data_IF_615438829219
#
_entry.id   IF_615438829219
#
_cell.length_a   1.000
_cell.length_b   1.000
_cell.length_c   1.000
_cell.angle_alpha   90.00
_cell.angle_beta   90.00
_cell.angle_gamma   90.00
#
_symmetry.space_group_name_H-M   'P 1'
#
loop_
_entity.id
_entity.type
_entity.pdbx_description
1 polymer ?
#
# COMPACT_ATOMS: atom_id res chain seq x y z
N UNK A 1 12.02 -31.72 8.73
CA UNK A 1 11.39 -30.11 8.74
C UNK A 1 12.25 -29.89 7.84
N UNK A 2 13.64 -29.47 7.10
CA UNK A 2 14.31 -29.12 6.44
C UNK A 2 14.47 -29.96 4.94
N UNK A 3 14.01 -31.16 5.07
CA UNK A 3 13.46 -31.98 3.78
C UNK A 3 12.22 -31.39 3.20
N UNK A 4 11.40 -31.05 4.15
CA UNK A 4 10.29 -30.74 4.08
C UNK A 4 10.04 -29.15 2.97
N UNK A 5 11.06 -28.39 4.18
CA UNK A 5 11.45 -27.21 3.34
C UNK A 5 11.86 -26.99 2.34
N UNK A 6 12.72 -27.89 1.69
CA UNK A 6 13.75 -28.24 0.37
C UNK A 6 12.47 -28.38 -1.08
N UNK A 7 11.54 -29.46 -0.39
CA UNK A 7 10.82 -30.06 -1.36
C UNK A 7 9.75 -28.78 -1.41
N UNK A 8 9.86 -28.67 -0.71
CA UNK A 8 8.23 -26.58 -0.71
C UNK A 8 9.04 -25.81 -1.72
N UNK A 9 9.68 -25.34 -1.28
CA UNK A 9 10.75 -24.41 -1.79
C UNK A 9 11.26 -24.93 -3.58
N UNK A 10 11.40 -26.38 -3.62
CA UNK A 10 12.10 -26.86 -5.02
C UNK A 10 10.66 -26.91 -5.95
N UNK A 11 9.17 -27.14 -5.13
CA UNK A 11 7.69 -27.10 -5.91
C UNK A 11 7.58 -25.95 -5.76
N UNK A 12 7.53 -25.11 -5.34
CA UNK A 12 7.10 -23.38 -5.38
C UNK A 12 7.95 -22.92 -6.11
N UNK A 13 9.35 -23.05 -6.62
CA UNK A 13 9.96 -22.81 -7.55
C UNK A 13 10.12 -23.56 -9.00
N UNK A 14 9.27 -25.08 -8.94
CA UNK A 14 8.62 -25.38 -10.27
C UNK A 14 7.79 -25.34 -10.63
N UNK A 15 6.66 -24.83 -9.41
CA UNK A 15 5.27 -24.28 -9.90
C UNK A 15 5.26 -23.10 -10.11
N UNK A 16 5.10 -22.18 -9.47
CA UNK A 16 5.41 -20.79 -9.60
C UNK A 16 6.14 -20.32 -10.54
N UNK A 17 7.95 -20.63 -10.72
CA UNK A 17 8.65 -20.05 -11.75
C UNK A 17 9.25 -20.34 -12.93
N UNK A 18 8.41 -21.75 -13.08
CA UNK A 18 8.25 -22.67 -14.20
C UNK A 18 6.97 -22.58 -14.83
N UNK A 19 6.15 -21.46 -15.32
CA UNK A 19 5.36 -21.08 -15.91
C UNK A 19 4.08 -22.46 -16.57
N UNK A 20 3.47 -23.26 -15.22
CA UNK A 20 2.53 -24.31 -14.98
C UNK A 20 1.55 -23.88 -14.84
N UNK A 21 0.90 -23.64 -15.76
CA UNK A 21 -0.64 -23.11 -16.17
C UNK A 21 -2.01 -23.87 -14.69
N UNK A 22 -1.55 -24.00 -13.61
CA UNK A 22 -2.18 -24.11 -12.69
C UNK A 22 -1.87 -22.93 -11.49
N UNK A 23 -2.58 -21.80 -11.91
CA UNK A 23 -2.52 -20.82 -10.92
C UNK A 23 -3.01 -21.03 -9.39
N UNK A 24 -3.78 -22.09 -9.19
CA UNK A 24 -4.23 -22.22 -8.02
C UNK A 24 -2.99 -23.30 -7.23
N UNK A 25 -2.32 -24.11 -8.08
CA UNK A 25 -0.98 -25.00 -7.35
C UNK A 25 -0.06 -23.86 -7.01
N UNK A 26 -0.20 -22.38 -7.61
CA UNK A 26 1.02 -22.24 -7.40
C UNK A 26 0.50 -21.35 -6.36
N UNK A 27 -0.60 -20.16 -6.29
CA UNK A 27 -1.21 -19.94 -5.20
C UNK A 27 -0.72 -20.96 -3.53
N UNK A 28 -1.18 -22.16 -3.80
CA UNK A 28 -1.04 -22.97 -2.74
C UNK A 28 0.45 -23.24 -2.24
N UNK A 29 1.25 -23.22 -3.04
CA UNK A 29 2.71 -23.57 -2.94
C UNK A 29 3.01 -22.17 -1.91
N UNK A 30 2.87 -21.14 -2.28
CA UNK A 30 3.53 -19.95 -2.00
C UNK A 30 2.74 -19.50 -0.47
N UNK A 31 1.41 -19.89 -0.35
CA UNK A 31 0.59 -20.03 0.60
C UNK A 31 1.53 -20.84 1.83
N UNK A 32 1.51 -22.24 1.36
CA UNK A 32 2.12 -23.33 1.98
C UNK A 32 3.91 -22.71 2.49
N UNK A 33 4.17 -21.78 1.99
CA UNK A 33 5.82 -21.75 1.74
C UNK A 33 5.48 -20.44 3.01
N UNK A 34 4.56 -19.93 2.55
CA UNK A 34 4.69 -18.35 3.97
C UNK A 34 4.50 -19.32 5.04
N UNK A 35 3.42 -19.98 5.07
CA UNK A 35 3.60 -20.55 6.83
C UNK A 35 4.61 -21.18 7.32
N UNK A 36 5.00 -22.20 6.20
CA UNK A 36 6.68 -22.29 6.88
C UNK A 36 7.72 -21.57 7.31
N UNK A 37 7.64 -20.43 6.82
CA UNK A 37 8.72 -19.16 6.84
C UNK A 37 8.32 -18.83 7.98
N UNK A 38 6.63 -18.30 8.55
CA UNK A 38 6.57 -18.13 9.35
C UNK A 38 6.77 -19.03 10.75
N UNK A 39 6.17 -20.20 10.49
CA UNK A 39 6.62 -20.93 11.69
C UNK A 39 8.34 -21.17 12.26
N UNK A 40 8.99 -21.03 11.10
CA UNK A 40 10.02 -21.21 11.21
C UNK A 40 10.76 -19.62 12.21
N UNK A 41 10.52 -18.77 12.08
CA UNK A 41 10.50 -17.43 12.42
C UNK A 41 9.92 -17.66 13.88
N UNK A 42 8.36 -18.29 13.94
CA UNK A 42 7.91 -18.71 15.60
C UNK A 42 8.89 -19.43 16.34
N UNK A 43 8.99 -20.66 15.80
CA UNK A 43 10.29 -21.33 16.65
C UNK A 43 11.76 -21.06 16.67
N UNK A 44 12.38 -19.33 16.16
CA UNK A 44 13.24 -18.65 16.31
C UNK A 44 14.32 -19.28 15.85
N UNK A 45 13.78 -20.19 14.17
CA UNK A 45 14.94 -21.34 13.59
C UNK A 45 14.88 -20.14 12.28
N UNK A 46 16.38 -19.94 12.02
CA UNK A 46 16.82 -19.34 11.15
C UNK A 46 16.12 -19.32 9.63
N UNK A 47 15.70 -18.05 9.49
CA UNK A 47 14.99 -17.95 8.05
C UNK A 47 15.96 -18.94 7.02
N UNK A 48 15.08 -19.15 5.63
CA UNK A 48 16.10 -20.31 4.67
C UNK A 48 16.86 -18.90 4.01
N UNK A 49 17.92 -19.13 4.02
CA UNK A 49 18.97 -18.53 3.42
C UNK A 49 18.67 -18.02 1.99
N UNK A 50 18.56 -19.10 1.35
CA UNK A 50 18.15 -19.49 -0.08
C UNK A 50 16.89 -18.66 -0.73
N UNK A 51 16.01 -18.39 0.12
CA UNK A 51 14.82 -17.64 0.05
C UNK A 51 14.75 -16.31 0.01
N UNK A 52 15.45 -15.99 1.21
CA UNK A 52 15.91 -14.32 1.46
C UNK A 52 16.40 -13.96 0.17
N UNK A 53 17.47 -14.49 0.07
CA UNK A 53 18.59 -14.02 -1.19
C UNK A 53 18.04 -14.11 -3.12
N UNK A 54 16.70 -14.96 -2.95
CA UNK A 54 15.73 -15.40 -3.69
C UNK A 54 15.10 -13.91 -4.03
N UNK A 55 14.20 -13.58 -3.05
CA UNK A 55 13.68 -12.69 -2.81
C UNK A 55 14.24 -11.09 -3.09
N UNK A 56 15.49 -11.24 -2.41
CA UNK A 56 16.06 -10.15 -2.44
C UNK A 56 16.31 -9.51 -3.73
N UNK A 57 16.88 -10.62 -4.99
CA UNK A 57 17.30 -10.49 -5.88
C UNK A 57 16.27 -9.95 -6.96
N UNK A 58 15.15 -11.03 -6.58
CA UNK A 58 13.84 -10.04 -7.23
C UNK A 58 13.47 -8.96 -7.36
N UNK A 59 13.79 -8.31 -5.97
CA UNK A 59 13.12 -7.50 -5.44
C UNK A 59 13.82 -5.59 -5.97
N UNK A 60 15.34 -6.51 -6.37
CA UNK A 60 16.34 -5.68 -6.36
C UNK A 60 16.56 -5.08 -8.24
N UNK A 61 16.03 -6.13 -9.29
CA UNK A 61 15.94 -6.48 -10.75
C UNK A 61 14.47 -6.07 -10.94
N UNK A 62 13.25 -5.65 -10.64
CA UNK A 62 12.22 -4.64 -10.63
C UNK A 62 12.59 -3.44 -11.64
N UNK A 63 11.58 -3.25 -12.62
CA UNK A 63 10.83 -4.08 -13.24
C UNK A 63 10.94 -5.40 -14.25
N UNK A 64 12.29 -5.43 -14.35
CA UNK A 64 12.84 -6.66 -15.65
C UNK A 64 12.37 -7.97 -15.30
N UNK A 65 11.97 -8.53 -13.88
CA UNK A 65 11.84 -9.71 -13.04
C UNK A 65 10.03 -9.57 -12.77
N UNK A 66 9.76 -10.49 -13.52
CA UNK A 66 7.90 -10.90 -13.51
C UNK A 66 8.04 -11.48 -12.02
N UNK A 67 8.89 -12.17 -11.28
CA UNK A 67 8.59 -12.49 -10.20
C UNK A 67 8.43 -12.35 -8.71
N UNK A 68 8.84 -11.00 -9.13
CA UNK A 68 8.31 -10.13 -7.83
C UNK A 68 7.10 -10.15 -7.31
N UNK A 69 6.11 -10.40 -7.79
CA UNK A 69 4.92 -10.93 -7.30
C UNK A 69 4.78 -11.95 -6.21
N UNK A 70 5.46 -12.90 -6.73
CA UNK A 70 5.49 -13.83 -5.59
C UNK A 70 6.12 -13.45 -4.77
N UNK A 71 7.64 -12.81 -4.28
CA UNK A 71 8.09 -12.38 -3.57
C UNK A 71 6.92 -11.58 -2.85
N UNK A 72 6.34 -10.61 -3.42
CA UNK A 72 5.47 -9.28 -2.58
C UNK A 72 4.16 -10.87 -2.01
N UNK A 73 3.63 -11.39 -2.23
CA UNK A 73 2.54 -12.29 -2.18
C UNK A 73 3.01 -12.62 -1.10
N UNK A 74 4.27 -13.89 -0.63
CA UNK A 74 4.57 -14.74 0.35
C UNK A 74 4.88 -13.35 1.55
N UNK A 75 5.82 -12.35 0.92
CA UNK A 75 5.75 -11.47 2.10
C UNK A 75 5.01 -10.97 2.89
N UNK A 76 3.76 -10.60 2.23
CA UNK A 76 2.55 -10.30 2.32
C UNK A 76 1.56 -11.41 3.10
N UNK A 77 1.77 -12.69 3.26
CA UNK A 77 0.90 -13.17 3.54
C UNK A 77 1.93 -13.49 5.15
N UNK A 78 3.12 -13.48 5.39
CA UNK A 78 4.09 -13.63 6.08
C UNK A 78 3.97 -12.68 7.29
N UNK A 79 3.80 -11.50 6.75
CA UNK A 79 3.80 -10.15 7.82
C UNK A 79 1.96 -10.07 8.47
N UNK A 80 1.16 -10.97 7.35
CA UNK A 80 -0.52 -10.99 7.55
C UNK A 80 -0.26 -11.99 9.08
N UNK A 81 0.20 -12.70 8.74
CA UNK A 81 0.20 -14.10 9.93
C UNK A 81 0.89 -14.00 10.97
N UNK A 82 1.83 -12.69 11.65
CA UNK A 82 2.48 -12.17 12.62
C UNK A 82 1.78 -11.33 13.08
N UNK A 83 0.34 -10.63 11.93
CA UNK A 83 -0.43 -9.88 12.63
C UNK A 83 -1.46 -10.38 13.23
N UNK A 84 -1.39 -11.66 12.79
CA UNK A 84 -2.58 -12.25 13.53
C UNK A 84 -2.71 -12.97 14.90
N UNK A 85 -0.68 -13.32 14.84
CA UNK A 85 -0.77 -14.33 16.39
C UNK A 85 -1.05 -13.07 17.44
N UNK A 86 -1.30 -13.97 18.38
CA UNK A 86 -1.81 -13.71 19.93
C UNK A 86 0.31 -13.59 21.20
N UNK A 87 0.69 -14.14 19.97
CA UNK A 87 1.96 -14.07 20.83
C UNK A 87 2.44 -12.50 21.33
N UNK A 88 2.98 -12.75 22.65
CA UNK A 88 3.54 -11.47 23.09
C UNK A 88 4.95 -10.81 22.22
N UNK A 89 5.67 -12.04 21.65
CA UNK A 89 6.97 -11.48 20.74
C UNK A 89 6.68 -11.17 18.97
N UNK A 90 5.67 -10.98 19.07
CA UNK A 90 5.16 -10.56 17.55
C UNK A 90 6.19 -9.60 17.25
N UNK A 91 6.71 -8.57 17.95
CA UNK A 91 7.50 -7.32 17.22
C UNK A 91 8.47 -7.72 17.43
N UNK A 92 9.44 -8.55 18.10
CA UNK A 92 10.67 -9.39 17.62
C UNK A 92 10.91 -10.32 16.28
N UNK A 93 9.55 -11.22 16.10
CA UNK A 93 9.20 -12.29 15.08
C UNK A 93 9.41 -10.89 13.80
N UNK A 94 8.99 -9.82 13.26
CA UNK A 94 8.63 -9.13 12.80
C UNK A 94 9.66 -8.51 12.44
N UNK A 95 10.35 -7.82 13.55
CA UNK A 95 11.92 -7.26 13.22
C UNK A 95 12.96 -8.10 12.81
N UNK A 96 13.00 -9.65 13.37
CA UNK A 96 13.58 -10.63 12.49
C UNK A 96 13.42 -10.67 11.19
N UNK A 97 12.51 -10.36 10.84
CA UNK A 97 11.68 -10.78 9.36
C UNK A 97 12.30 -9.93 8.64
N UNK A 98 12.17 -8.72 8.85
CA UNK A 98 12.33 -7.78 8.38
C UNK A 98 13.43 -6.68 8.21
N UNK A 99 14.93 -7.36 8.98
CA UNK A 99 16.29 -6.99 8.99
C UNK A 99 16.86 -7.44 7.82
N UNK A 100 16.54 -8.60 6.94
CA UNK A 100 17.17 -8.63 5.51
C UNK A 100 16.80 -7.91 4.48
N UNK A 101 15.92 -7.23 4.65
CA UNK A 101 15.04 -6.84 3.64
C UNK A 101 14.80 -5.06 3.61
N UNK A 102 14.88 -4.39 4.70
CA UNK A 102 14.80 -3.12 5.04
C UNK A 102 15.46 -2.30 3.85
N UNK A 103 16.70 -2.26 3.54
CA UNK A 103 17.15 -1.64 2.46
C UNK A 103 16.63 -2.27 0.99
N UNK A 104 16.41 -3.20 0.64
CA UNK A 104 15.98 -4.00 -0.80
C UNK A 104 14.44 -3.72 -0.78
N UNK A 105 13.65 -3.29 0.08
CA UNK A 105 12.66 -2.57 0.32
C UNK A 105 12.57 -1.32 -0.74
N UNK A 106 13.39 -0.15 0.07
CA UNK A 106 13.50 0.91 -0.05
C UNK A 106 13.95 1.55 -1.52
N UNK A 107 15.07 0.35 -1.80
CA UNK A 107 15.05 -0.04 -3.51
C UNK A 107 14.31 -0.45 -4.18
N UNK A 108 13.36 -1.19 -3.78
CA UNK A 108 12.27 -1.67 -4.85
C UNK A 108 11.37 -0.57 -4.93
N UNK A 109 10.55 -0.05 -3.70
CA UNK A 109 9.95 0.77 -3.87
C UNK A 109 10.16 2.36 -4.77
N UNK A 110 11.52 2.43 -4.64
CA UNK A 110 12.01 3.58 -4.88
C UNK A 110 11.68 3.62 -7.12
N UNK A 111 11.88 2.53 -6.94
CA UNK A 111 12.21 2.11 -8.81
C UNK A 111 10.69 1.85 -8.78
N UNK A 112 9.40 1.23 -7.72
CA UNK A 112 8.01 0.98 -8.32
C UNK A 112 7.93 2.73 -8.75
N UNK A 113 7.74 4.00 -8.00
CA UNK A 113 7.22 4.89 -7.82
C UNK A 113 7.81 5.82 -9.26
N UNK A 114 9.15 5.34 -9.31
CA UNK A 114 9.58 5.95 -10.27
C UNK A 114 9.23 5.66 -11.67
N UNK A 115 8.21 4.45 -11.80
CA UNK A 115 8.29 4.07 -12.93
C UNK A 115 6.97 5.22 -13.60
N UNK A 116 7.53 5.67 -15.29
CA UNK A 116 6.79 6.22 -15.87
C UNK A 116 5.85 5.32 -16.94
N UNK A 117 4.44 5.05 -16.88
CA UNK A 117 3.67 4.42 -17.76
C UNK A 117 3.91 4.82 -19.22
N UNK A 118 4.75 5.74 -19.56
CA UNK A 118 4.68 6.42 -20.93
C UNK A 118 4.68 5.41 -22.04
N UNK A 119 5.49 3.80 -21.89
CA UNK A 119 5.58 3.18 -23.01
C UNK A 119 5.99 1.49 -22.79
N UNK A 120 4.94 0.81 -21.51
CA UNK A 120 5.11 -0.83 -21.22
C UNK A 120 3.80 -0.64 -22.15
N UNK A 121 4.34 -2.25 -22.93
CA UNK A 121 3.70 -3.59 -23.11
C UNK A 121 2.74 -4.40 -22.65
N UNK A 122 3.14 -4.39 -21.29
CA UNK A 122 2.59 -4.96 -20.08
C UNK A 122 1.71 -4.49 -18.99
N UNK A 123 1.14 -3.43 -19.29
CA UNK A 123 0.29 -2.73 -18.62
C UNK A 123 -0.26 -3.91 -16.89
N UNK A 124 -0.93 -4.62 -17.79
CA UNK A 124 -1.47 -5.75 -16.45
C UNK A 124 -0.53 -6.30 -15.21
N UNK A 125 0.29 -6.86 -15.81
CA UNK A 125 1.91 -7.06 -14.79
C UNK A 125 2.02 -6.38 -13.71
N UNK A 126 2.08 -4.68 -14.64
CA UNK A 126 2.73 -3.81 -13.93
C UNK A 126 1.44 -3.36 -12.36
N UNK A 127 0.23 -3.38 -12.93
CA UNK A 127 -0.83 -2.98 -12.19
C UNK A 127 -0.97 -4.17 -11.28
N UNK A 128 -1.04 -5.39 -11.40
CA UNK A 128 -0.81 -6.29 -10.56
C UNK A 128 0.05 -6.31 -9.65
N UNK A 129 1.39 -5.82 -10.16
CA UNK A 129 2.60 -5.48 -8.59
C UNK A 129 2.37 -4.14 -8.46
N UNK A 130 1.71 -3.56 -8.58
CA UNK A 130 1.42 -2.16 -7.61
C UNK A 130 0.56 -2.74 -6.76
N UNK A 131 -0.23 -3.13 -7.11
CA UNK A 131 -1.58 -3.56 -6.39
C UNK A 131 -1.19 -4.45 -5.05
N UNK A 132 -0.23 -5.75 -5.18
CA UNK A 132 0.43 -6.53 -4.25
C UNK A 132 1.97 -5.39 -3.48
N UNK A 133 1.91 -4.50 -4.20
CA UNK A 133 3.03 -3.57 -3.53
C UNK A 133 2.54 -2.71 -2.50
N UNK A 134 1.18 -2.55 -2.39
CA UNK A 134 0.40 -1.34 -1.94
C UNK A 134 -0.43 -2.11 -0.84
N UNK A 135 -0.70 -3.38 -0.82
CA UNK A 135 -0.79 -4.60 0.26
C UNK A 135 0.27 -4.53 1.06
N UNK A 136 1.53 -4.73 0.75
CA UNK A 136 2.42 -5.08 1.34
C UNK A 136 3.41 -3.53 2.24
N UNK A 137 2.93 -2.43 1.31
CA UNK A 137 3.18 -1.12 1.89
C UNK A 137 2.48 -0.72 3.14
N UNK A 138 0.87 -1.20 3.07
CA UNK A 138 -0.39 -1.06 3.60
C UNK A 138 0.32 -1.97 5.32
N UNK A 139 0.49 -2.85 5.24
CA UNK A 139 1.48 -3.98 6.17
C UNK A 139 2.93 -3.61 6.72
N UNK A 140 3.56 -2.86 6.38
CA UNK A 140 4.80 -2.08 6.51
C UNK A 140 4.23 -1.21 7.53
N UNK A 141 3.46 0.04 7.12
CA UNK A 141 3.03 1.23 7.86
C UNK A 141 2.08 0.74 9.20
N UNK A 142 1.29 -0.27 9.30
CA UNK A 142 0.75 -0.58 10.28
C UNK A 142 1.58 -1.12 11.20
N UNK A 143 2.57 -1.69 10.88
CA UNK A 143 3.82 -2.81 11.91
C UNK A 143 4.68 -1.24 12.29
N UNK A 144 4.55 -0.36 11.85
CA UNK A 144 5.19 1.14 12.65
C UNK A 144 4.07 1.29 13.12
N UNK A 145 2.98 1.17 13.24
CA UNK A 145 2.16 2.21 13.79
C UNK A 145 1.91 1.39 15.14
N UNK A 146 1.40 0.02 15.34
CA UNK A 146 0.55 -0.57 15.86
C UNK A 146 2.22 -1.60 16.65
N UNK A 147 3.12 -1.46 15.82
CA UNK A 147 4.05 -2.40 16.72
C UNK A 147 5.22 -1.70 17.12
N UNK A 148 5.08 -0.58 16.71
CA UNK A 148 6.56 0.68 16.85
C UNK A 148 7.61 0.11 16.58
N UNK A 149 8.04 -0.36 15.21
CA UNK A 149 9.04 -0.84 14.78
C UNK A 149 9.37 0.64 13.73
N UNK A 150 10.58 0.88 13.81
CA UNK A 150 11.01 1.62 12.83
C UNK A 150 12.25 1.39 11.81
N UNK A 151 12.01 0.50 11.17
CA UNK A 151 12.65 0.45 9.79
C UNK A 151 12.07 1.79 8.64
N UNK A 152 13.41 1.91 7.76
CA UNK A 152 13.18 2.51 6.95
C UNK A 152 12.46 2.31 5.92
N UNK A 153 12.02 1.09 5.35
CA UNK A 153 10.81 0.44 4.96
C UNK A 153 9.97 0.56 4.65
N UNK A 154 9.40 0.60 6.53
CA UNK A 154 8.35 1.70 6.76
C UNK A 154 7.71 2.67 6.54
N UNK A 155 8.75 3.50 6.31
CA UNK A 155 8.87 5.20 6.68
C UNK A 155 8.75 5.73 4.88
N UNK A 156 8.67 4.62 3.96
CA UNK A 156 9.04 4.73 2.68
C UNK A 156 7.72 5.85 1.91
N UNK A 157 6.91 5.76 2.26
CA UNK A 157 5.35 6.60 1.61
C UNK A 157 5.97 7.98 2.61
N UNK A 158 6.35 8.06 3.10
CA UNK A 158 6.82 9.59 3.99
C UNK A 158 7.93 10.07 3.64
N UNK A 159 9.05 9.43 3.17
CA UNK A 159 9.87 9.93 2.74
C UNK A 159 9.85 10.35 1.04
N UNK A 160 9.25 9.28 0.36
CA UNK A 160 8.94 10.59 -1.00
C UNK A 160 7.28 10.66 -1.38
N UNK A 161 6.68 11.10 -0.72
CA UNK A 161 5.27 11.29 -0.43
C UNK A 161 4.46 11.72 -2.10
N UNK A 162 5.44 12.55 -2.73
CA UNK A 162 5.23 12.88 -3.91
C UNK A 162 5.07 11.99 -5.19
N UNK A 163 6.13 11.19 -4.69
CA UNK A 163 6.42 10.13 -6.03
C UNK A 163 4.99 9.17 -5.89
N UNK A 164 4.45 9.18 -4.56
CA UNK A 164 3.02 8.40 -4.45
C UNK A 164 1.89 9.04 -4.67
N UNK A 165 1.74 10.18 -4.45
CA UNK A 165 0.89 11.08 -4.90
C UNK A 165 0.67 10.85 -6.65
N UNK A 166 2.19 11.25 -7.31
CA UNK A 166 2.01 11.12 -8.91
C UNK A 166 1.48 9.45 -9.23
N UNK A 167 1.04 8.51 -8.42
CA UNK A 167 0.56 7.13 -9.19
C UNK A 167 -0.50 8.00 -9.57
N UNK A 168 -1.61 8.57 -8.58
CA UNK A 168 -2.95 8.94 -8.99
C UNK A 168 -3.38 9.70 -10.33
N UNK A 169 -2.29 10.75 -10.74
CA UNK A 169 -1.87 11.10 -12.01
C UNK A 169 -2.00 10.61 -12.81
N UNK A 170 -1.44 9.11 -12.89
CA UNK A 170 -0.84 7.95 -14.22
C UNK A 170 -2.14 7.59 -14.72
N UNK A 171 -1.84 7.34 -15.76
CA UNK A 171 -2.91 6.32 -16.72
C UNK A 171 -3.10 5.55 -16.72
N UNK A 172 -3.51 5.31 -15.62
CA UNK A 172 -3.90 3.94 -15.13
C UNK A 172 -5.22 3.31 -14.66
N UNK A 173 -5.96 2.58 -14.78
CA UNK A 173 -7.44 2.30 -14.45
C UNK A 173 -7.67 2.49 -12.99
N UNK A 174 -8.89 3.36 -13.26
CA UNK A 174 -9.83 4.09 -12.39
C UNK A 174 -9.46 3.70 -10.64
N UNK A 175 -9.62 2.56 -10.64
CA UNK A 175 -9.47 1.26 -9.66
C UNK A 175 -8.10 1.56 -8.73
N UNK A 176 -7.12 0.87 -9.68
CA UNK A 176 -5.78 1.71 -8.80
C UNK A 176 -5.85 2.71 -8.18
N UNK A 177 -5.99 3.96 -8.78
CA UNK A 177 -6.36 5.29 -8.06
C UNK A 177 -7.11 4.90 -6.86
N UNK A 178 -8.06 4.60 -7.53
CA UNK A 178 -9.16 4.03 -5.64
C UNK A 178 -8.71 3.99 -4.67
N UNK A 179 -7.45 2.76 -5.05
CA UNK A 179 -6.85 2.15 -3.74
C UNK A 179 -5.67 3.29 -3.42
N UNK A 180 -5.24 4.05 -3.79
CA UNK A 180 -4.41 4.51 -3.59
C UNK A 180 -5.00 5.63 -2.98
N UNK A 181 -5.54 6.53 -3.00
CA UNK A 181 -6.67 7.22 -2.05
C UNK A 181 -6.67 6.76 -0.96
N UNK A 182 -7.79 5.55 -1.03
CA UNK A 182 -8.07 4.97 0.45
C UNK A 182 -6.93 4.51 1.47
N UNK A 183 -5.91 4.56 0.68
CA UNK A 183 -4.82 3.88 1.12
C UNK A 183 -4.16 5.14 2.14
N UNK A 184 -4.00 6.18 1.19
CA UNK A 184 -2.60 7.50 1.89
C UNK A 184 -4.31 8.27 3.33
N UNK A 185 -5.63 8.00 2.98
CA UNK A 185 -6.33 8.58 3.80
C UNK A 185 -6.31 7.93 5.07
N UNK A 186 -6.28 6.34 4.96
CA UNK A 186 -6.13 5.45 5.92
C UNK A 186 -5.07 5.63 6.94
N UNK A 187 -3.56 6.29 6.20
CA UNK A 187 -2.61 6.64 6.81
C UNK A 187 -2.34 7.98 7.65
N UNK A 188 -3.48 8.92 7.20
CA UNK A 188 -3.60 9.95 7.61
C UNK A 188 -4.52 10.07 8.78
N UNK A 189 -5.76 9.22 8.90
CA UNK A 189 -6.43 8.98 9.97
C UNK A 189 -5.46 7.75 10.94
N UNK A 190 -4.80 7.73 10.80
CA UNK A 190 -3.47 6.74 11.43
C UNK A 190 -4.40 5.17 11.52
N UNK A 191 -5.27 4.49 10.56
CA UNK A 191 -6.54 3.44 10.28
C UNK A 191 -5.76 2.66 9.68
N UNK A 192 -4.24 2.43 9.29
CA UNK A 192 -3.81 1.31 8.37
C UNK A 192 -3.92 -0.12 8.94
N UNK A 193 -4.39 -0.76 8.57
CA UNK A 193 -4.51 -2.30 8.90
C UNK A 193 -5.13 -2.29 10.60
N UNK A 194 -6.62 -1.43 10.83
CA UNK A 194 -7.37 -1.48 11.32
C UNK A 194 -8.04 -2.90 11.31
N UNK A 195 -8.06 -3.32 10.20
CA UNK A 195 -8.65 -4.62 9.77
C UNK A 195 -8.22 -5.73 10.61
N UNK A 196 -7.00 -6.02 10.68
CA UNK A 196 -5.82 -6.66 10.79
C UNK A 196 -5.66 -7.11 12.27
N UNK A 197 -5.94 -6.13 12.99
CA UNK A 197 -5.66 -5.95 14.74
C UNK A 197 -7.22 -5.94 14.78
N UNK A 198 -7.74 -7.38 15.16
CA UNK A 198 -8.94 -8.40 15.88
C UNK A 198 -8.85 -7.65 17.74
N UNK A 199 -9.06 -6.75 18.15
CA UNK A 199 -9.64 -6.39 19.47
C UNK A 199 -9.05 -5.45 19.90
N UNK A 200 -8.06 -4.44 19.24
CA UNK A 200 -7.54 -2.95 20.32
C UNK A 200 -8.32 -2.12 19.96
N UNK A 201 -9.20 -1.57 20.72
CA UNK A 201 -10.12 -0.09 20.12
C UNK A 201 -8.85 0.78 20.06
N UNK A 202 -9.45 2.29 19.78
CA UNK A 202 -8.28 3.46 19.53
C UNK A 202 -7.66 3.55 21.18
N UNK A 203 -6.86 2.74 21.09
CA UNK A 203 -5.34 3.49 22.33
C UNK A 203 -5.11 4.50 22.03
N UNK A 204 -5.72 5.42 22.76
CA UNK A 204 -4.69 6.80 22.60
C UNK A 204 -3.01 6.23 22.73
N UNK A 205 -2.40 6.40 21.41
CA UNK A 205 -1.23 6.03 21.39
C UNK A 205 -0.26 7.67 21.84
N UNK A 206 1.32 7.03 22.56
CA UNK A 206 1.75 7.94 23.25
C UNK A 206 2.51 8.65 21.95
N UNK A 207 2.35 10.11 21.76
CA UNK A 207 2.83 10.74 20.61
C UNK A 207 4.40 10.28 20.35
N UNK A 208 4.18 9.49 18.91
CA UNK A 208 5.80 9.34 18.46
C UNK A 208 6.11 10.46 17.43
N UNK A 209 6.94 11.34 18.26
CA UNK A 209 7.44 12.42 17.31
C UNK A 209 7.99 12.59 15.92
N UNK A 210 8.56 11.31 15.57
CA UNK A 210 8.94 10.25 14.44
C UNK A 210 8.18 10.31 13.60
N UNK A 211 7.02 9.99 13.68
CA UNK A 211 5.59 9.67 12.98
C UNK A 211 4.84 10.86 12.43
N UNK A 212 4.95 11.56 14.07
CA UNK A 212 4.16 13.01 13.44
C UNK A 212 4.43 13.96 12.64
N UNK A 213 6.16 13.99 12.42
CA UNK A 213 6.90 14.78 11.10
C UNK A 213 6.78 13.87 9.82
N UNK A 214 6.86 12.72 10.34
CA UNK A 214 6.34 12.13 9.16
C UNK A 214 4.73 12.06 8.35
N UNK A 215 3.66 12.13 9.27
CA UNK A 215 2.44 12.32 9.19
C UNK A 215 2.10 13.74 8.50
N UNK A 216 2.91 14.93 8.72
CA UNK A 216 2.92 16.45 8.46
C UNK A 216 3.77 16.53 7.32
N UNK A 217 4.77 16.04 6.78
CA UNK A 217 5.68 15.38 5.20
C UNK A 217 4.26 15.37 4.60
N UNK A 218 3.43 14.12 4.91
CA UNK A 218 2.11 13.45 3.87
C UNK A 218 1.21 14.34 3.62
N UNK A 219 0.32 15.23 4.95
CA UNK A 219 -0.20 15.70 4.59
C UNK A 219 0.46 17.42 4.22
N UNK A 220 1.34 18.10 3.84
CA UNK A 220 1.85 18.75 2.97
C UNK A 220 2.01 18.12 1.39
N UNK A 221 2.33 17.48 1.38
CA UNK A 221 2.91 16.81 -0.12
C UNK A 221 1.08 16.56 -0.67
N UNK A 222 0.02 15.78 0.21
CA UNK A 222 -1.15 16.11 -0.31
C UNK A 222 -1.85 17.34 -0.39
N UNK A 223 -1.23 18.43 0.06
CA UNK A 223 -2.21 19.88 0.11
C UNK A 223 -1.39 20.66 -1.01
N UNK A 224 0.22 20.14 -1.65
CA UNK A 224 0.46 20.34 -2.78
C UNK A 224 -0.01 20.00 -4.04
N UNK A 225 -0.14 18.65 -4.11
CA UNK A 225 -0.56 18.34 -4.97
C UNK A 225 -2.28 18.60 -5.64
N UNK A 226 -2.92 18.71 -4.47
CA UNK A 226 -4.32 19.40 -5.00
C UNK A 226 -4.12 20.45 -4.61
N UNK A 227 -3.29 21.76 -5.17
CA UNK A 227 -2.48 22.68 -5.81
C UNK A 227 -2.51 22.92 -6.59
N UNK A 228 -1.65 21.77 -7.29
CA UNK A 228 -1.49 21.29 -8.63
C UNK A 228 -2.74 20.34 -9.32
N UNK A 229 -3.48 20.35 -8.97
CA UNK A 229 -4.41 19.80 -9.53
C UNK A 229 -5.19 18.62 -9.60
N UNK A 230 -4.29 18.09 -8.89
CA UNK A 230 -4.59 16.31 -8.18
C UNK A 230 -6.27 16.05 -8.54
N UNK A 231 -6.98 16.68 -7.83
CA UNK A 231 -8.74 16.47 -7.62
C UNK A 231 -9.04 16.41 -9.41
N UNK A 232 -8.50 17.58 -10.21
CA UNK A 232 -8.92 17.51 -11.73
C UNK A 232 -8.50 15.96 -12.03
N UNK A 233 -8.22 15.73 -11.91
CA UNK A 233 -7.31 14.11 -12.45
C UNK A 233 -8.19 12.74 -11.82
N UNK A 234 -9.21 13.16 -10.94
CA UNK A 234 -9.91 11.87 -10.45
C UNK A 234 -11.44 11.58 -11.14
N UNK A 235 -11.30 10.75 -12.01
CA UNK A 235 -12.82 10.57 -12.77
C UNK A 235 -13.50 9.95 -11.51
N UNK A 236 -14.51 10.86 -11.44
CA UNK A 236 -15.49 11.00 -10.56
C UNK A 236 -17.15 9.42 -10.83
N UNK A 237 -16.63 9.38 -12.40
CA UNK A 237 -17.92 8.29 -13.55
C UNK A 237 -17.83 6.41 -12.70
N UNK A 238 -18.67 6.45 -12.12
CA UNK A 238 -18.91 5.61 -11.05
C UNK A 238 -19.25 4.32 -11.94
N UNK A 239 -18.88 2.52 -11.94
CA UNK A 239 -19.29 1.62 -12.17
C UNK A 239 -20.72 1.23 -11.34
N UNK A 240 -21.54 1.05 -12.40
CA UNK A 240 -23.06 0.23 -11.43
C UNK A 240 -22.07 -1.06 -10.58
N UNK A 241 -22.93 -0.71 -9.38
CA UNK A 241 -22.25 -1.65 -8.21
C UNK A 241 -23.19 -2.82 -8.85
N UNK A 242 -22.65 -3.76 -9.74
CA UNK A 242 -22.85 -4.99 -10.66
C UNK A 242 -22.80 -6.19 -9.23
N UNK A 243 -23.46 -7.00 -8.78
CA UNK A 243 -23.40 -7.83 -8.12
C UNK A 243 -24.14 -9.35 -8.65
N UNK A 244 -22.71 -10.00 -9.51
CA UNK A 244 -23.26 -10.95 -10.24
C UNK A 244 -23.04 -11.16 -11.87
N UNK A 245 -22.42 -11.63 -12.42
CA UNK A 245 -21.85 -11.24 -13.65
C UNK A 245 -22.90 -10.75 -14.74
N UNK A 246 -21.84 -10.60 -15.82
CA UNK A 246 -22.70 -9.63 -17.30
C UNK A 246 -23.28 -10.52 -18.01
N UNK A 247 -24.65 -10.50 -17.98
CA UNK A 247 -25.31 -10.51 -18.84
C UNK A 247 -25.38 -9.20 -19.69
N UNK A 248 -24.65 -8.91 -20.71
CA UNK A 248 -24.47 -7.92 -21.34
C UNK A 248 -25.84 -7.58 -21.94
N UNK A 249 -27.29 -7.00 -21.91
CA UNK A 249 -28.03 -6.60 -22.89
C UNK A 249 -27.90 -5.18 -23.37
N UNK A 250 -27.59 -5.58 -24.56
CA UNK A 250 -27.05 -4.29 -25.64
C UNK A 250 -27.95 -2.74 -25.67
N UNK A 251 -29.02 -2.51 -24.94
CA UNK A 251 -29.60 -1.39 -25.07
C UNK A 251 -29.96 -0.50 -23.76
N UNK A 252 -29.35 -0.23 -22.85
CA UNK A 252 -29.50 0.48 -21.76
C UNK A 252 -28.30 0.98 -21.52
N UNK A 253 -28.33 2.63 -22.33
CA UNK A 253 -27.38 3.62 -21.95
C UNK A 253 -27.04 3.98 -20.39
N UNK A 254 -26.63 3.07 -19.48
CA UNK A 254 -26.03 3.35 -18.12
C UNK A 254 -25.55 4.00 -17.82
N UNK A 255 -26.42 5.38 -17.20
CA UNK A 255 -25.80 6.40 -16.73
C UNK A 255 -25.07 6.44 -15.61
N UNK A 256 -24.04 6.46 -15.63
CA UNK A 256 -22.71 6.48 -14.90
C UNK A 256 -23.49 7.36 -13.69
N UNK A 257 -23.94 7.13 -12.81
CA UNK A 257 -23.91 8.16 -11.25
C UNK A 257 -22.18 8.43 -10.77
N UNK A 258 -22.22 9.40 -10.12
CA UNK A 258 -20.90 9.85 -9.17
C UNK A 258 -20.24 8.95 -8.38
N UNK A 259 -18.91 8.43 -8.38
CA UNK A 259 -18.26 7.38 -7.02
C UNK A 259 -18.46 8.62 -6.16
N UNK A 260 -19.32 8.78 -5.09
CA UNK A 260 -19.61 9.20 -3.57
C UNK A 260 -18.36 8.76 -2.60
N UNK A 261 -18.28 7.57 -3.04
CA UNK A 261 -17.25 6.76 -2.05
C UNK A 261 -15.84 7.63 -2.32
N UNK A 262 -14.88 7.41 -3.58
CA UNK A 262 -14.11 8.35 -3.80
C UNK A 262 -14.31 9.66 -3.46
N UNK A 263 -14.94 10.67 -3.58
CA UNK A 263 -15.18 11.80 -3.37
C UNK A 263 -15.72 11.94 -1.55
N UNK A 264 -16.08 11.13 -1.03
CA UNK A 264 -16.02 11.35 0.07
C UNK A 264 -14.40 10.77 1.03
N UNK A 265 -13.79 9.98 0.22
CA UNK A 265 -12.70 9.60 0.41
C UNK A 265 -11.68 11.13 0.37
N UNK A 266 -11.84 11.35 -0.75
CA UNK A 266 -10.83 12.30 -1.13
C UNK A 266 -11.01 13.82 -0.16
N UNK A 267 -12.17 14.29 0.08
CA UNK A 267 -12.45 14.87 0.80
C UNK A 267 -11.94 15.24 2.27
N UNK A 268 -12.30 13.87 2.78
CA UNK A 268 -11.47 13.25 4.25
C UNK A 268 -10.22 13.76 4.10
N UNK A 269 -9.51 12.63 3.04
CA UNK A 269 -8.13 13.16 3.21
C UNK A 269 -7.72 14.57 2.74
N UNK A 270 -7.83 15.85 2.46
CA UNK A 270 -8.38 17.01 2.45
C UNK A 270 -8.35 17.76 3.46
N UNK A 271 -9.35 17.57 3.91
CA UNK A 271 -9.73 18.04 5.51
C UNK A 271 -8.79 17.54 6.83
N UNK A 272 -8.62 16.12 6.68
CA UNK A 272 -8.08 15.85 7.54
C UNK A 272 -6.26 15.99 7.80
N UNK A 273 -5.80 16.54 6.16
CA UNK A 273 -4.66 16.59 6.11
C UNK A 273 -3.98 18.79 6.47
N UNK A 274 -5.60 19.38 6.26
CA UNK A 274 -5.33 20.54 6.86
C UNK A 274 -5.20 20.09 8.17
N UNK A 275 -6.06 19.71 8.99
CA UNK A 275 -6.52 19.48 10.40
C UNK A 275 -4.48 19.38 11.01
N UNK A 276 -4.07 18.36 10.38
CA UNK A 276 -2.51 17.68 10.57
C UNK A 276 -1.63 19.56 10.73
N UNK A 277 -2.15 20.20 9.64
CA UNK A 277 -0.71 21.05 9.15
C UNK A 277 -1.42 22.05 9.93
N UNK A 278 -2.68 22.65 10.49
CA UNK A 278 -2.92 23.45 11.38
C UNK A 278 -2.24 23.11 12.72
N UNK A 279 -2.31 21.74 13.11
CA UNK A 279 -2.31 21.57 14.30
C UNK A 279 -0.49 21.86 14.88
N UNK A 280 0.17 20.97 13.71
CA UNK A 280 1.42 22.16 13.58
C UNK A 280 1.92 23.58 13.31
N UNK A 281 1.19 24.59 13.01
CA UNK A 281 0.83 25.64 12.56
C UNK A 281 1.30 26.09 14.26
N UNK A 282 -0.11 25.37 15.04
CA UNK A 282 -0.55 26.43 16.40
C UNK A 282 0.68 25.96 17.07
N UNK A 283 1.94 25.38 16.56
CA UNK A 283 3.69 25.65 17.27
C UNK A 283 4.09 26.56 16.81
N UNK A 284 3.97 26.64 15.61
CA UNK A 284 5.08 27.87 14.86
C UNK A 284 4.51 28.77 14.35
N UNK A 285 4.54 29.83 14.70
CA UNK A 285 4.10 31.29 13.88
C UNK A 285 4.35 31.52 12.48
N UNK A 286 3.52 30.63 11.59
CA UNK A 286 3.89 31.09 9.82
C UNK A 286 2.37 30.26 9.59
N UNK A 287 1.55 31.56 9.15
CA UNK A 287 0.38 31.92 8.23
C UNK A 287 0.61 32.65 7.65
N UNK A 288 0.89 32.33 6.47
CA UNK A 288 0.38 32.98 5.49
C UNK A 288 -0.74 33.26 4.78
N UNK A 289 -1.65 33.65 4.58
CA UNK A 289 -2.93 33.50 4.56
C UNK A 289 -3.23 33.58 2.54
N UNK A 290 -2.41 32.97 2.02
CA UNK A 290 -2.72 32.99 0.71
C UNK A 290 -3.35 31.39 0.38
N UNK A 291 -3.20 30.75 1.14
CA UNK A 291 -3.86 29.31 0.61
C UNK A 291 -4.63 29.43 0.85
N UNK A 292 -5.69 29.66 1.83
CA UNK A 292 -6.95 29.28 2.94
C UNK A 292 -8.06 29.95 1.17
N UNK A 293 -7.68 30.51 0.89
CA UNK A 293 -8.54 31.11 -0.39
C UNK A 293 -8.66 30.86 -1.81
N UNK A 294 -7.66 29.90 -2.34
CA UNK A 294 -7.97 29.17 -2.77
C UNK A 294 -8.16 28.36 -2.78
N UNK A 295 -8.62 27.35 -2.06
CA UNK A 295 -9.32 26.05 -1.09
C UNK A 295 -10.47 26.59 -1.18
N UNK A 296 -10.95 27.29 -0.34
CA UNK A 296 -12.65 27.46 -0.39
C UNK A 296 -13.08 27.57 -1.69
N UNK A 297 -12.33 28.19 -2.81
CA UNK A 297 -12.86 28.00 -4.02
C UNK A 297 -12.91 26.87 -5.08
N UNK A 298 -11.45 25.78 -4.77
CA UNK A 298 -11.69 24.54 -5.23
C UNK A 298 -12.61 23.51 -4.83
N UNK A 299 -13.05 23.71 -3.30
CA UNK A 299 -13.92 22.73 -2.64
C UNK A 299 -15.53 23.46 -3.09
N UNK A 300 -15.54 24.65 -3.29
CA UNK A 300 -16.99 25.03 -3.65
C UNK A 300 -17.04 24.78 -5.05
N UNK A 301 -16.26 25.01 -6.17
CA UNK A 301 -15.91 24.54 -7.75
C UNK A 301 -16.63 23.02 -8.09
N UNK A 302 -15.72 22.49 -7.25
CA UNK A 302 -16.16 20.35 -7.15
C UNK A 302 -17.57 20.35 -6.60
N UNK A 303 -18.06 20.98 -5.81
CA UNK A 303 -19.44 20.95 -5.07
C UNK A 303 -20.71 21.04 -6.38
N UNK A 304 -20.40 22.17 -6.57
CA UNK A 304 -21.32 23.23 -8.57
C UNK A 304 -21.21 21.64 -9.35
N UNK A 305 -19.48 21.33 -9.62
CA UNK A 305 -19.56 20.51 -11.33
C UNK A 305 -20.21 19.45 -11.15
N UNK A 306 -21.03 18.77 -9.42
CA UNK A 306 -21.03 17.57 -9.69
C UNK A 306 -22.94 17.85 -9.31
N UNK A 307 -23.08 18.61 -9.55
CA UNK A 307 -24.54 18.92 -9.87
C UNK A 307 -25.11 18.97 -11.21
#
# INVERSE_FOLDING_TARGET
>A
MKAFFDILEQLYKKTCLFQNSDKLLCHMAAKCLALLLYFQLREKITLSNSWVAFCQKNLSEYPENEKVVYCLWTLTVIIKEIFKDTCSQKTEILKQFLTPFDTIFQVFYTSLFSLHFKSCQDTSKIINSMICSLELLELLIASRIHLKLHFTCQRILFLKPSCVLDVITWPVEAFVKRKFIIFIKKCLLWKVGEDLCWGSGPALMPPDQHLDVDMLALADAVLQAVDLGLLKTLSVRGKPPCFGGDEVQPACECVHGPDHVILRAASLLIIKSLEIKFQSCASANEIKGNSLNSFYMQIHNYQISGL
#
